data_IF_608717918241
#
_entry.id   IF_608717918241
#
_cell.length_a   1.000
_cell.length_b   1.000
_cell.length_c   1.000
_cell.angle_alpha   90.00
_cell.angle_beta   90.00
_cell.angle_gamma   90.00
#
_symmetry.space_group_name_H-M   'P 1'
#
loop_
_entity.id
_entity.type
_entity.pdbx_description
1 polymer ?
#
# COMPACT_ATOMS: atom_id res chain seq x y z
N UNK A 1 -16.60 0.82 17.35
CA UNK A 1 -16.59 -0.71 17.29
C UNK A 1 -15.84 -1.19 18.19
N UNK A 2 -16.44 -2.25 19.19
CA UNK A 2 -15.64 -2.54 20.39
C UNK A 2 -16.03 -3.98 19.99
N UNK A 3 -14.95 -4.79 20.25
CA UNK A 3 -15.04 -5.99 20.37
C UNK A 3 -15.10 -7.13 21.55
N UNK A 4 -15.09 -7.87 22.24
CA UNK A 4 -15.23 -8.55 23.50
C UNK A 4 -15.74 -9.88 23.44
N UNK A 5 -14.64 -10.69 23.71
CA UNK A 5 -14.64 -12.21 23.35
C UNK A 5 -14.14 -12.92 24.79
N UNK A 6 -15.27 -13.78 25.09
CA UNK A 6 -14.84 -14.77 26.48
C UNK A 6 -15.41 -15.66 26.29
N UNK A 7 -14.93 -17.36 27.02
CA UNK A 7 -15.33 -18.42 27.07
C UNK A 7 -16.70 -18.60 27.33
N UNK A 8 -17.37 -19.33 26.56
CA UNK A 8 -18.49 -20.02 26.70
C UNK A 8 -18.68 -21.39 27.68
N UNK A 9 -18.64 -20.88 29.11
CA UNK A 9 -19.08 -22.36 30.14
C UNK A 9 -19.60 -23.78 29.62
N UNK A 10 -20.84 -23.01 28.54
CA UNK A 10 -21.94 -24.50 27.88
C UNK A 10 -21.30 -24.72 27.23
N UNK A 11 -19.60 -24.76 26.79
CA UNK A 11 -19.00 -25.48 25.89
C UNK A 11 -18.26 -26.14 26.58
N UNK A 12 -17.91 -26.42 27.83
CA UNK A 12 -16.84 -27.11 28.31
C UNK A 12 -17.17 -28.44 28.65
N UNK A 13 -18.10 -29.01 28.63
CA UNK A 13 -18.76 -30.12 29.24
C UNK A 13 -17.95 -31.14 27.85
N UNK A 14 -17.99 -30.56 26.86
CA UNK A 14 -17.41 -31.40 25.56
C UNK A 14 -15.54 -31.57 25.58
N UNK A 15 -14.87 -30.42 26.29
CA UNK A 15 -13.82 -31.08 26.76
C UNK A 15 -13.48 -32.30 27.82
N UNK A 16 -12.45 -32.93 27.99
CA UNK A 16 -12.21 -33.97 28.94
C UNK A 16 -11.82 -33.19 30.06
N UNK A 17 -12.55 -33.21 31.26
CA UNK A 17 -12.64 -32.94 32.18
C UNK A 17 -12.00 -31.45 32.65
N UNK A 18 -13.12 -30.33 32.28
CA UNK A 18 -13.05 -29.47 32.53
C UNK A 18 -13.90 -28.58 33.08
N UNK A 19 -13.32 -28.22 34.13
CA UNK A 19 -15.12 -27.13 35.08
C UNK A 19 -14.28 -25.53 34.39
N UNK A 20 -13.33 -24.89 34.57
CA UNK A 20 -12.93 -24.06 33.89
C UNK A 20 -11.76 -24.08 32.81
N UNK A 21 -11.32 -23.86 31.81
CA UNK A 21 -10.27 -24.05 30.69
C UNK A 21 -9.15 -23.50 31.21
N UNK A 22 -9.22 -22.59 32.17
CA UNK A 22 -7.95 -21.95 32.43
C UNK A 22 -7.71 -21.81 34.08
N UNK A 23 -6.72 -22.39 34.49
CA UNK A 23 -6.58 -22.08 36.41
C UNK A 23 -6.62 -20.66 36.61
N UNK A 24 -6.42 -19.50 36.08
CA UNK A 24 -6.33 -18.41 35.97
C UNK A 24 -7.14 -17.85 35.76
N UNK A 25 -8.29 -18.33 35.37
CA UNK A 25 -9.61 -17.62 35.46
C UNK A 25 -10.31 -17.36 36.26
N UNK A 26 -10.77 -16.10 36.30
CA UNK A 26 -11.96 -15.86 37.56
C UNK A 26 -12.99 -16.21 37.29
N UNK A 27 -13.80 -16.53 36.13
CA UNK A 27 -14.81 -16.88 35.75
C UNK A 27 -14.85 -17.29 35.01
N UNK A 28 -15.84 -17.93 34.25
CA UNK A 28 -16.90 -18.47 32.84
C UNK A 28 -17.81 -18.34 32.57
N UNK A 29 -18.04 -17.23 32.45
CA UNK A 29 -20.05 -17.18 31.74
C UNK A 29 -20.33 -18.44 30.83
N UNK A 30 -22.06 -18.49 30.87
CA UNK A 30 -22.41 -19.38 30.01
C UNK A 30 -23.29 -18.00 28.55
N UNK A 31 -23.76 -18.75 28.39
CA UNK A 31 -24.34 -17.68 26.78
C UNK A 31 -24.98 -16.80 27.34
N UNK A 32 -26.12 -16.77 28.84
CA UNK A 32 -26.97 -16.10 28.86
C UNK A 32 -26.65 -14.91 29.89
N UNK A 33 -25.20 -15.23 30.81
CA UNK A 33 -24.96 -14.32 31.19
C UNK A 33 -23.91 -13.40 30.86
N UNK A 34 -23.44 -14.41 29.45
CA UNK A 34 -22.63 -13.10 28.88
C UNK A 34 -23.52 -12.04 27.89
N UNK A 35 -24.90 -12.96 27.43
CA UNK A 35 -25.83 -11.75 26.56
C UNK A 35 -26.17 -11.05 26.95
N UNK A 36 -26.94 -11.29 29.15
CA UNK A 36 -27.31 -10.61 29.80
C UNK A 36 -26.68 -9.02 30.18
N UNK A 37 -25.51 -9.48 30.45
CA UNK A 37 -24.27 -8.71 30.69
C UNK A 37 -24.26 -7.72 29.82
N UNK A 38 -23.87 -8.02 28.48
CA UNK A 38 -23.67 -7.37 27.60
C UNK A 38 -24.83 -6.74 26.80
N UNK A 39 -26.28 -6.94 26.77
CA UNK A 39 -26.95 -5.92 26.87
C UNK A 39 -27.40 -4.97 27.64
N UNK A 40 -27.06 -5.12 29.19
CA UNK A 40 -26.61 -4.45 29.84
C UNK A 40 -26.22 -3.16 29.98
N UNK A 41 -25.00 -3.29 29.39
CA UNK A 41 -23.79 -2.39 29.18
C UNK A 41 -24.29 -1.80 27.55
N UNK A 42 -25.18 -2.52 26.88
CA UNK A 42 -25.09 -1.83 25.18
C UNK A 42 -25.64 -0.51 26.08
N UNK A 43 -27.30 -1.04 26.37
CA UNK A 43 -28.23 0.16 26.55
C UNK A 43 -27.50 1.12 27.75
N UNK A 44 -26.96 1.10 28.65
CA UNK A 44 -26.55 1.56 29.42
C UNK A 44 -25.41 3.21 28.81
N UNK A 45 -24.53 2.63 27.87
CA UNK A 45 -23.85 3.37 26.79
C UNK A 45 -24.08 3.87 25.45
N UNK A 46 -25.40 3.51 25.49
CA UNK A 46 -25.70 3.87 23.89
C UNK A 46 -24.81 3.09 22.59
N UNK A 47 -24.94 1.73 23.00
CA UNK A 47 -24.21 0.63 21.75
C UNK A 47 -25.87 0.09 21.82
N UNK A 48 -24.94 -0.73 20.29
CA UNK A 48 -26.14 -1.97 19.80
C UNK A 48 -25.05 -2.99 20.09
N UNK A 49 -25.40 -4.15 20.57
CA UNK A 49 -24.78 -5.61 20.45
C UNK A 49 -25.56 -6.24 19.85
N UNK A 50 -23.92 -6.89 19.13
CA UNK A 50 -24.33 -8.36 17.75
C UNK A 50 -23.98 -9.54 18.72
N UNK A 51 -24.36 -10.86 18.67
CA UNK A 51 -23.61 -12.27 19.57
C UNK A 51 -23.12 -13.21 18.23
N UNK A 52 -21.71 -12.94 18.46
CA UNK A 52 -21.25 -14.44 17.45
C UNK A 52 -20.15 -15.03 17.74
N UNK A 53 -19.43 -15.82 17.60
CA UNK A 53 -18.68 -16.90 18.38
C UNK A 53 -17.44 -17.42 17.13
N UNK A 54 -16.71 -18.26 17.68
CA UNK A 54 -15.75 -19.12 17.49
C UNK A 54 -15.71 -20.46 17.86
N UNK A 55 -15.42 -21.43 17.17
CA UNK A 55 -15.29 -22.75 17.31
C UNK A 55 -16.69 -23.36 17.56
N UNK A 56 -17.02 -23.84 16.40
CA UNK A 56 -18.91 -24.27 16.28
C UNK A 56 -18.22 -25.93 16.73
N UNK A 57 -19.61 -26.59 17.64
CA UNK A 57 -19.53 -27.65 18.56
C UNK A 57 -19.79 -28.79 17.24
N UNK A 58 -19.28 -29.56 17.64
CA UNK A 58 -18.75 -31.38 16.97
C UNK A 58 -20.42 -31.94 16.33
N UNK A 59 -20.50 -32.25 15.07
CA UNK A 59 -21.95 -32.38 15.19
C UNK A 59 -22.35 -33.83 16.15
N UNK A 60 -23.77 -33.44 16.57
CA UNK A 60 -24.72 -34.24 17.44
C UNK A 60 -24.17 -34.28 19.36
N UNK A 61 -23.59 -32.99 19.44
CA UNK A 61 -22.84 -32.25 20.58
C UNK A 61 -24.32 -31.62 21.48
N UNK A 62 -25.22 -31.47 20.53
CA UNK A 62 -25.88 -30.45 20.58
C UNK A 62 -25.97 -29.22 20.83
N UNK A 63 -26.92 -27.98 20.96
CA UNK A 63 -27.32 -26.40 20.97
C UNK A 63 -26.58 -25.73 22.28
N UNK A 64 -24.97 -25.90 22.45
CA UNK A 64 -24.11 -25.26 23.32
C UNK A 64 -23.69 -24.00 22.97
N UNK A 65 -23.69 -23.90 21.68
CA UNK A 65 -23.49 -22.54 21.13
C UNK A 65 -21.91 -22.60 20.59
N UNK A 66 -21.42 -21.70 20.16
CA UNK A 66 -19.65 -21.39 20.30
C UNK A 66 -18.98 -21.94 21.32
N UNK A 67 -17.42 -21.99 21.22
CA UNK A 67 -16.11 -22.46 22.33
C UNK A 67 -15.74 -21.03 22.51
N UNK A 68 -16.10 -20.21 21.84
CA UNK A 68 -15.86 -18.72 22.29
C UNK A 68 -16.66 -18.13 21.74
N UNK A 69 -17.73 -16.88 22.64
CA UNK A 69 -18.60 -16.23 22.86
C UNK A 69 -18.03 -14.54 22.21
N UNK A 70 -18.44 -14.37 21.39
CA UNK A 70 -17.84 -12.95 20.98
C UNK A 70 -19.46 -12.02 20.93
N UNK A 71 -19.36 -10.65 21.72
CA UNK A 71 -20.03 -9.39 21.54
C UNK A 71 -19.35 -8.31 20.46
N UNK A 72 -20.18 -7.76 19.60
CA UNK A 72 -19.57 -6.65 18.80
C UNK A 72 -20.26 -5.76 19.34
N UNK A 73 -19.91 -4.39 19.97
CA UNK A 73 -20.19 -3.21 20.29
C UNK A 73 -20.32 -2.04 18.97
N UNK A 74 -21.54 -1.73 18.64
CA UNK A 74 -21.07 -0.85 17.59
C UNK A 74 -22.02 0.43 18.28
N UNK A 75 -21.45 1.89 18.34
CA UNK A 75 -22.03 3.13 18.83
C UNK A 75 -23.37 3.30 18.12
N UNK A 76 -24.68 3.44 18.43
CA UNK A 76 -25.91 4.19 17.95
C UNK A 76 -25.51 5.39 17.44
N UNK A 77 -25.79 5.40 16.04
CA UNK A 77 -25.91 7.31 15.80
C UNK A 77 -24.71 7.96 15.76
N UNK A 78 -23.28 7.08 15.62
CA UNK A 78 -22.16 7.65 15.53
C UNK A 78 -22.02 7.72 13.75
N UNK A 79 -21.40 8.79 13.52
CA UNK A 79 -20.89 9.40 12.29
C UNK A 79 -19.90 7.96 11.98
N UNK A 80 -19.88 7.60 10.82
CA UNK A 80 -18.97 6.76 10.44
C UNK A 80 -17.48 6.98 10.17
N UNK A 81 -17.51 8.75 9.84
CA UNK A 81 -16.59 9.23 9.91
C UNK A 81 -16.31 10.61 11.21
N UNK A 82 -16.69 10.33 12.27
CA UNK A 82 -16.57 11.43 13.55
C UNK A 82 -15.09 10.99 13.93
N UNK A 83 -14.13 11.80 13.26
CA UNK A 83 -12.83 11.99 14.25
C UNK A 83 -13.34 11.98 15.86
N UNK A 84 -13.12 11.14 16.19
CA UNK A 84 -12.79 10.82 18.64
C UNK A 84 -11.93 12.38 17.96
N UNK A 85 -12.64 13.71 18.31
CA UNK A 85 -12.06 14.92 18.87
C UNK A 85 -11.90 14.53 20.52
N UNK A 86 -11.04 14.06 20.93
CA UNK A 86 -10.52 13.75 22.14
C UNK A 86 -10.26 14.88 23.01
N UNK A 87 -11.46 15.26 23.87
CA UNK A 87 -11.06 16.13 24.45
C UNK A 87 -9.75 15.80 25.40
N UNK A 88 -8.56 16.51 25.23
CA UNK A 88 -7.49 16.91 25.43
C UNK A 88 -7.51 17.27 27.29
N UNK A 89 -7.95 16.33 27.96
CA UNK A 89 -7.94 16.34 29.49
C UNK A 89 -7.70 14.90 30.21
N UNK A 90 -6.50 14.70 29.86
CA UNK A 90 -6.08 12.93 30.50
C UNK A 90 -4.72 13.04 30.51
N UNK A 91 -4.54 12.60 32.61
CA UNK A 91 -3.45 12.26 33.09
C UNK A 91 -2.82 10.96 31.95
N UNK A 92 -1.35 10.38 31.92
CA UNK A 92 -1.38 10.13 30.92
C UNK A 92 -0.75 8.55 32.14
N UNK A 93 -1.65 7.90 32.34
CA UNK A 93 -1.35 7.01 33.22
C UNK A 93 -0.40 5.47 32.71
N UNK A 94 -0.53 4.93 31.44
CA UNK A 94 0.18 4.02 30.70
C UNK A 94 1.49 4.54 30.39
N UNK A 95 2.66 3.34 31.00
CA UNK A 95 3.64 3.87 30.00
C UNK A 95 4.36 3.23 28.70
N UNK A 96 4.71 4.37 27.79
CA UNK A 96 4.41 3.64 26.57
C UNK A 96 6.34 2.97 26.44
N UNK A 97 6.16 1.91 25.98
CA UNK A 97 7.25 0.90 26.32
C UNK A 97 7.93 0.68 24.33
N UNK A 98 7.02 0.78 23.42
CA UNK A 98 7.65 0.95 22.09
C UNK A 98 6.62 1.94 21.45
N UNK A 99 6.98 2.41 20.51
CA UNK A 99 6.19 3.57 19.31
C UNK A 99 7.29 3.44 18.07
N UNK A 100 6.20 3.19 17.04
CA UNK A 100 6.83 3.31 15.44
C UNK A 100 5.78 4.09 14.90
N UNK A 101 6.26 5.12 14.15
CA UNK A 101 5.80 5.66 12.57
C UNK A 101 6.28 5.41 11.77
N UNK A 102 5.70 4.72 10.81
CA UNK A 102 5.41 3.93 9.24
C UNK A 102 5.67 5.19 8.31
N UNK A 103 6.35 5.58 7.39
CA UNK A 103 6.35 6.20 6.52
C UNK A 103 5.18 6.18 5.26
N UNK A 104 4.51 7.01 5.04
CA UNK A 104 3.17 7.19 4.33
C UNK A 104 3.49 7.88 2.57
N UNK A 105 3.24 7.58 1.70
CA UNK A 105 2.93 8.45 0.56
C UNK A 105 2.02 9.89 0.87
N UNK A 106 1.34 9.59 1.75
CA UNK A 106 0.67 11.30 2.20
C UNK A 106 1.83 12.15 2.46
N UNK A 107 2.85 11.63 3.57
CA UNK A 107 4.32 12.69 3.75
C UNK A 107 5.00 12.57 2.58
N UNK A 108 4.91 14.72 2.71
CA UNK A 108 5.71 15.38 1.64
C UNK A 108 7.22 14.59 1.20
N UNK A 109 8.08 14.42 2.21
CA UNK A 109 9.55 13.93 1.71
C UNK A 109 9.13 12.34 1.64
N UNK A 110 8.49 11.21 1.43
CA UNK A 110 8.59 10.12 1.59
C UNK A 110 7.75 10.09 -0.21
N UNK A 111 7.31 10.95 -0.51
CA UNK A 111 6.27 10.81 -1.52
C UNK A 111 7.51 11.36 -2.56
N UNK A 112 8.10 12.54 -2.24
CA UNK A 112 9.26 13.29 -3.36
C UNK A 112 10.10 12.22 -3.34
N UNK A 113 10.21 11.49 -2.50
CA UNK A 113 11.61 10.42 -2.27
C UNK A 113 11.35 8.94 -2.96
N UNK A 114 10.33 8.50 -3.18
CA UNK A 114 9.61 7.61 -4.26
C UNK A 114 9.29 8.10 -5.72
N UNK A 115 9.27 9.27 -5.91
CA UNK A 115 8.83 9.72 -7.18
C UNK A 115 10.09 10.01 -7.93
N UNK A 116 11.02 10.34 -7.01
CA UNK A 116 12.37 10.43 -7.70
C UNK A 116 13.26 9.19 -7.81
N UNK A 117 12.85 8.21 -7.08
CA UNK A 117 13.47 7.11 -7.45
C UNK A 117 13.01 6.22 -8.64
N UNK A 118 11.97 6.78 -9.04
CA UNK A 118 11.29 5.97 -9.54
C UNK A 118 11.35 6.64 -11.43
N UNK A 119 11.21 7.77 -11.14
CA UNK A 119 11.71 8.72 -12.25
C UNK A 119 13.08 8.08 -12.64
N UNK A 120 14.30 8.59 -11.86
CA UNK A 120 15.43 8.33 -12.03
C UNK A 120 15.74 6.63 -12.48
N UNK A 121 14.84 5.69 -12.08
CA UNK A 121 14.45 4.20 -12.68
C UNK A 121 14.35 4.17 -14.18
N UNK A 122 12.93 5.27 -14.42
CA UNK A 122 12.49 5.23 -15.93
C UNK A 122 13.56 6.01 -16.74
N UNK A 123 14.24 6.98 -16.40
CA UNK A 123 15.17 7.22 -17.27
C UNK A 123 16.48 6.65 -17.33
N UNK A 124 16.78 6.52 -16.41
CA UNK A 124 18.06 5.28 -16.62
C UNK A 124 17.81 4.00 -17.66
N UNK A 125 16.70 3.84 -17.56
CA UNK A 125 15.99 2.32 -18.18
C UNK A 125 16.12 2.82 -19.95
N UNK A 126 15.62 4.16 -20.17
CA UNK A 126 15.22 4.84 -21.39
C UNK A 126 16.68 5.34 -22.06
N UNK A 127 17.60 5.41 -21.00
CA UNK A 127 18.94 6.02 -21.46
C UNK A 127 19.46 4.79 -21.91
N UNK A 128 19.58 3.22 -21.40
CA UNK A 128 20.09 2.18 -21.12
C UNK A 128 20.16 1.81 -23.06
N UNK A 129 18.61 2.23 -23.03
CA UNK A 129 17.69 1.34 -24.61
C UNK A 129 18.30 2.64 -25.79
N UNK A 130 18.61 3.53 -25.75
CA UNK A 130 18.93 4.25 -26.33
C UNK A 130 20.89 4.22 -26.74
N UNK A 131 21.19 4.04 -25.77
CA UNK A 131 22.87 3.84 -25.85
C UNK A 131 22.97 2.41 -26.45
N UNK A 132 22.50 1.50 -25.61
CA UNK A 132 22.26 0.24 -26.47
C UNK A 132 21.94 0.07 -28.16
N UNK A 133 20.94 0.70 -28.96
CA UNK A 133 20.37 1.05 -29.54
C UNK A 133 21.52 1.47 -30.52
N UNK A 134 21.74 2.44 -30.17
CA UNK A 134 23.01 2.94 -31.21
C UNK A 134 24.25 2.02 -31.04
N UNK A 135 24.68 1.48 -30.27
CA UNK A 135 26.04 0.32 -30.14
C UNK A 135 25.79 -0.74 -31.45
N UNK A 136 24.30 -1.14 -31.68
CA UNK A 136 23.81 -1.87 -32.82
C UNK A 136 23.97 -1.03 -33.92
N UNK A 137 23.32 -0.07 -33.94
CA UNK A 137 23.18 0.74 -35.16
C UNK A 137 24.92 0.83 -35.90
N UNK A 138 26.21 0.90 -35.32
CA UNK A 138 26.82 0.84 -35.74
C UNK A 138 28.71 -0.19 -35.73
N UNK A 139 27.65 -1.25 -35.19
CA UNK A 139 28.15 -2.62 -35.51
C UNK A 139 27.53 -3.25 -36.79
N UNK A 140 27.73 -2.83 -37.58
CA UNK A 140 26.46 -3.41 -38.86
C UNK A 140 27.15 -3.93 -39.16
N UNK A 141 27.02 -5.73 -39.57
CA UNK A 141 26.94 -6.73 -40.27
C UNK A 141 26.12 -6.75 -41.33
N UNK A 142 25.98 -6.39 -42.16
CA UNK A 142 24.59 -7.14 -43.50
C UNK A 142 24.73 -8.28 -43.34
N UNK A 143 23.85 -8.95 -42.64
CA UNK A 143 22.94 -10.08 -43.12
C UNK A 143 21.78 -10.61 -41.97
N UNK A 144 20.70 -10.14 -42.26
CA UNK A 144 19.01 -10.41 -41.66
C UNK A 144 18.32 -9.49 -42.22
N UNK A 145 16.59 -9.76 -42.16
CA UNK A 145 15.93 -9.63 -42.64
C UNK A 145 15.68 -8.00 -41.60
N UNK A 146 15.22 -7.23 -42.02
CA UNK A 146 14.41 -5.85 -40.92
C UNK A 146 13.81 -6.68 -40.18
N UNK A 147 14.61 -6.11 -38.49
CA UNK A 147 13.49 -6.38 -37.60
C UNK A 147 12.37 -5.56 -37.48
N UNK A 148 11.21 -6.18 -37.16
CA UNK A 148 9.69 -5.28 -37.40
C UNK A 148 9.89 -4.88 -36.14
N UNK A 149 9.27 -3.75 -36.25
CA UNK A 149 8.88 -2.47 -35.36
C UNK A 149 8.45 -2.96 -33.85
N UNK A 150 7.90 -4.62 -34.05
CA UNK A 150 7.52 -5.03 -32.73
C UNK A 150 8.71 -5.75 -31.68
N UNK A 151 9.65 -6.06 -32.13
CA UNK A 151 10.94 -6.57 -31.71
C UNK A 151 12.21 -5.58 -31.07
N UNK A 152 11.87 -4.33 -30.71
CA UNK A 152 12.52 -3.11 -30.43
C UNK A 152 11.55 -3.18 -29.01
N UNK A 153 10.78 -3.44 -28.63
CA UNK A 153 10.29 -3.15 -27.29
C UNK A 153 10.67 -4.94 -26.47
N UNK A 154 10.71 -5.79 -26.85
CA UNK A 154 10.82 -7.20 -26.39
C UNK A 154 12.08 -7.43 -25.84
N UNK A 155 13.43 -6.28 -25.32
CA UNK A 155 14.07 -6.64 -24.49
C UNK A 155 14.30 -5.89 -23.17
N UNK A 156 13.34 -6.08 -22.53
CA UNK A 156 13.19 -4.77 -21.33
C UNK A 156 12.56 -6.17 -20.12
N UNK A 157 12.87 -6.58 -19.46
CA UNK A 157 12.59 -6.92 -17.56
C UNK A 157 11.90 -5.23 -17.61
N UNK A 158 10.84 -5.46 -18.07
CA UNK A 158 10.09 -3.92 -17.39
C UNK A 158 8.53 -4.77 -17.30
N UNK A 159 7.41 -3.91 -16.19
CA UNK A 159 6.33 -3.92 -16.81
C UNK A 159 5.27 -4.49 -17.79
N UNK A 160 4.62 -5.51 -18.34
CA UNK A 160 3.78 -5.80 -19.38
C UNK A 160 3.01 -4.34 -19.22
N UNK A 161 2.68 -3.44 -19.96
CA UNK A 161 1.69 -2.38 -20.17
C UNK A 161 0.52 -3.17 -20.55
N UNK A 162 -0.36 -2.50 -20.49
CA UNK A 162 -1.85 -2.67 -21.37
C UNK A 162 -2.28 -1.55 -22.07
N UNK A 163 -2.43 -1.99 -23.53
CA UNK A 163 -2.72 -1.75 -24.70
C UNK A 163 -3.27 0.16 -24.37
N UNK A 164 -3.65 0.60 -23.37
CA UNK A 164 -3.73 1.86 -23.70
C UNK A 164 -2.67 2.24 -22.99
N UNK A 165 -2.05 1.55 -21.90
CA UNK A 165 -0.67 2.64 -21.27
C UNK A 165 0.34 2.31 -22.06
N UNK A 166 0.50 1.26 -23.54
CA UNK A 166 1.25 1.64 -24.54
C UNK A 166 1.03 2.83 -25.62
N UNK A 167 -0.31 2.99 -26.15
CA UNK A 167 -0.75 4.01 -26.78
C UNK A 167 -0.54 5.48 -25.80
N UNK A 168 -0.63 5.50 -24.63
CA UNK A 168 -0.56 6.65 -23.71
C UNK A 168 0.94 6.58 -24.00
N UNK A 169 1.89 5.98 -24.01
CA UNK A 169 3.11 6.13 -23.91
C UNK A 169 3.74 6.59 -25.07
N UNK A 170 3.19 6.25 -26.22
CA UNK A 170 3.82 5.99 -27.70
C UNK A 170 3.24 7.49 -28.16
N UNK A 171 1.98 8.04 -28.03
CA UNK A 171 1.81 9.36 -28.15
C UNK A 171 2.31 10.46 -27.10
N UNK A 172 3.02 9.84 -25.76
CA UNK A 172 4.11 10.94 -25.37
C UNK A 172 5.39 11.44 -26.14
N UNK A 173 5.79 12.66 -25.56
CA UNK A 173 7.00 13.46 -26.61
C UNK A 173 8.55 12.00 -26.03
N UNK A 174 8.89 12.07 -27.15
CA UNK A 174 9.81 10.95 -27.29
C UNK A 174 11.37 11.63 -26.20
N UNK A 175 12.15 11.14 -25.41
CA UNK A 175 13.28 11.26 -25.46
C UNK A 175 14.42 11.85 -26.52
N UNK A 176 14.74 12.45 -25.96
CA UNK A 176 15.91 13.38 -27.37
C UNK A 176 17.51 13.73 -26.60
N UNK A 177 18.36 13.99 -27.08
CA UNK A 177 19.64 14.50 -26.72
C UNK A 177 19.87 15.85 -27.02
N UNK A 178 20.26 16.64 -25.93
CA UNK A 178 21.04 18.23 -26.24
C UNK A 178 22.26 18.35 -25.84
N UNK A 179 23.63 18.71 -26.50
CA UNK A 179 24.66 18.86 -26.17
C UNK A 179 25.30 17.71 -24.87
N UNK A 180 25.22 16.32 -25.50
CA UNK A 180 26.14 15.74 -24.67
C UNK A 180 24.92 14.97 -23.56
N UNK A 181 23.42 15.48 -23.15
CA UNK A 181 22.83 15.42 -22.20
C UNK A 181 21.91 13.97 -23.04
N UNK A 182 21.28 13.16 -22.09
CA UNK A 182 19.85 12.20 -22.16
C UNK A 182 18.80 13.43 -21.93
N UNK A 183 18.06 13.61 -22.39
CA UNK A 183 16.68 14.40 -21.62
C UNK A 183 15.38 13.86 -21.85
N UNK A 184 14.64 13.36 -21.03
CA UNK A 184 13.35 12.77 -20.76
C UNK A 184 12.15 13.59 -20.51
N UNK A 185 11.46 13.95 -21.51
CA UNK A 185 10.31 15.15 -21.15
C UNK A 185 9.37 14.49 -19.74
N UNK A 186 9.06 15.90 -18.97
CA UNK A 186 8.21 15.09 -18.02
C UNK A 186 6.75 14.53 -18.11
N UNK A 187 6.23 15.33 -19.36
CA UNK A 187 4.74 15.17 -19.81
C UNK A 187 5.28 13.14 -20.31
N UNK A 188 6.77 12.82 -20.75
CA UNK A 188 6.59 11.28 -21.16
C UNK A 188 6.97 10.33 -19.89
N UNK A 189 7.40 11.33 -18.62
CA UNK A 189 7.71 10.62 -17.46
C UNK A 189 6.13 10.12 -16.67
N UNK A 190 5.00 10.99 -16.97
CA UNK A 190 3.70 10.70 -16.40
C UNK A 190 2.88 9.67 -16.99
N UNK A 191 3.51 9.44 -18.71
CA UNK A 191 2.96 8.46 -19.57
C UNK A 191 3.39 6.91 -18.35
N UNK A 192 4.09 7.01 -17.51
CA UNK A 192 4.32 5.63 -17.15
C UNK A 192 3.55 5.49 -15.61
N UNK A 193 2.67 4.61 -15.67
CA UNK A 193 1.59 4.39 -14.32
C UNK A 193 2.21 4.76 -12.89
N UNK A 194 3.70 4.16 -12.94
CA UNK A 194 4.17 4.27 -11.73
C UNK A 194 4.44 5.31 -11.28
N UNK A 195 4.84 6.54 -12.16
CA UNK A 195 5.06 7.41 -11.74
C UNK A 195 3.94 8.56 -11.76
N UNK A 196 2.74 8.14 -12.40
CA UNK A 196 1.40 8.66 -12.32
C UNK A 196 0.71 8.62 -11.27
N UNK A 197 1.06 7.31 -10.65
CA UNK A 197 0.41 7.17 -9.19
C UNK A 197 1.00 8.10 -7.95
N UNK A 198 2.55 8.66 -8.06
CA UNK A 198 2.79 9.29 -7.46
C UNK A 198 2.81 10.80 -7.67
N UNK A 199 2.95 10.80 -8.57
CA UNK A 199 2.22 12.61 -8.70
C UNK A 199 1.31 12.59 -10.49
N UNK A 200 0.40 13.21 -10.07
CA UNK A 200 -0.87 13.16 -11.74
C UNK A 200 -0.18 14.51 -12.35
N UNK A 201 0.23 15.44 -11.63
CA UNK A 201 0.55 16.76 -12.97
C UNK A 201 1.99 17.10 -13.07
N UNK A 202 2.37 17.50 -14.27
CA UNK A 202 3.89 17.90 -14.54
C UNK A 202 4.52 18.90 -13.76
N UNK A 203 3.76 19.84 -13.27
CA UNK A 203 4.27 21.26 -12.68
C UNK A 203 4.65 20.58 -10.60
N UNK A 204 3.21 19.55 -10.83
CA UNK A 204 3.53 19.28 -9.26
C UNK A 204 4.87 18.61 -9.34
N UNK A 205 5.37 17.91 -10.27
CA UNK A 205 5.78 16.86 -10.59
C UNK A 205 7.44 17.44 -10.64
N UNK A 206 7.25 18.59 -11.38
CA UNK A 206 8.47 19.60 -11.36
C UNK A 206 9.24 20.29 -9.47
N UNK A 207 7.78 20.03 -9.05
CA UNK A 207 7.87 20.91 -7.82
C UNK A 207 8.54 19.89 -6.88
N UNK A 208 8.46 18.52 -6.82
CA UNK A 208 8.50 17.26 -5.71
C UNK A 208 9.80 17.10 -6.37
N UNK A 209 10.29 17.47 -8.20
CA UNK A 209 11.99 16.53 -8.47
C UNK A 209 13.09 17.81 -7.92
N UNK A 210 12.56 18.70 -7.78
CA UNK A 210 13.32 20.10 -7.43
C UNK A 210 14.70 19.64 -6.56
N UNK A 211 15.51 19.95 -6.71
CA UNK A 211 16.89 19.74 -5.96
C UNK A 211 16.96 17.77 -5.80
N UNK A 212 16.16 17.26 -6.23
CA UNK A 212 16.72 15.76 -5.88
C UNK A 212 17.17 14.88 -7.35
N UNK A 213 16.34 15.54 -8.83
CA UNK A 213 17.02 15.10 -9.92
C UNK A 213 17.56 16.39 -10.68
N UNK A 214 18.18 15.82 -11.68
CA UNK A 214 18.83 17.29 -12.56
C UNK A 214 17.51 17.46 -13.66
N UNK A 215 17.17 18.56 -13.62
CA UNK A 215 15.90 18.93 -14.70
C UNK A 215 16.66 19.98 -15.89
N UNK A 216 15.84 19.98 -16.99
CA UNK A 216 16.69 21.22 -18.18
C UNK A 216 16.50 22.60 -17.46
N UNK A 217 16.84 23.18 -18.28
CA UNK A 217 16.73 24.86 -17.84
C UNK A 217 15.49 25.67 -17.70
N UNK A 218 14.40 25.34 -18.68
CA UNK A 218 13.04 25.03 -18.36
C UNK A 218 11.99 24.75 -17.66
N UNK A 219 12.97 23.63 -17.25
CA UNK A 219 12.15 22.65 -16.19
C UNK A 219 11.22 21.83 -16.85
N UNK A 220 11.30 21.36 -17.86
CA UNK A 220 10.53 20.65 -18.75
C UNK A 220 11.06 19.37 -19.03
N UNK A 221 11.91 18.62 -19.02
CA UNK A 221 12.83 17.19 -18.78
C UNK A 221 13.59 17.20 -17.46
N UNK A 222 13.72 16.05 -17.65
CA UNK A 222 14.81 15.37 -16.48
C UNK A 222 15.99 15.05 -17.82
N UNK A 223 17.31 15.58 -17.22
CA UNK A 223 18.62 15.24 -17.51
C UNK A 223 19.44 14.47 -17.30
N UNK A 224 20.15 13.38 -18.02
CA UNK A 224 21.46 12.33 -17.35
C UNK A 224 22.20 12.94 -18.40
N UNK A 225 23.86 12.74 -18.29
CA UNK A 225 24.91 12.52 -18.68
C UNK A 225 24.75 11.13 -19.62
N UNK A 226 25.30 11.15 -21.38
CA UNK A 226 24.55 10.19 -22.04
C UNK A 226 26.06 9.24 -21.82
N UNK A 227 27.38 9.83 -21.33
CA UNK A 227 28.51 8.65 -21.42
C UNK A 227 28.70 8.98 -19.59
N UNK A 228 28.48 7.70 -19.02
CA UNK A 228 29.18 7.28 -17.31
C UNK A 228 30.21 7.83 -17.73
N UNK A 229 30.25 8.93 -17.09
CA UNK A 229 31.93 9.40 -16.43
C UNK A 229 32.96 8.03 -16.04
N UNK A 230 33.53 7.32 -16.67
CA UNK A 230 34.32 6.29 -16.19
C UNK A 230 35.56 7.17 -15.36
N UNK A 231 34.84 7.77 -14.52
CA UNK A 231 36.36 8.37 -13.47
C UNK A 231 36.71 6.92 -13.17
N UNK A 232 38.47 6.74 -13.53
CA UNK A 232 39.34 6.11 -13.45
C UNK A 232 39.85 5.93 -12.14
#
# INVERSE_FOLDING_TARGET
>A
MVVISTPNSDFNPLFPVVTLRDSDHKFEWNRKQFQTWALGVADFYNYSVEFTGVGEPPEGAGNVGYCTQIGVFRKIGAPETASCAAEQCGEHVYKVVYSVSYPSLQQREVRRLALANEVSRQVQSLRQSYVSGLSAAQSGDRQGPPPTKANRLAAFSGPVFTELEKRNIEKAPKPFCCGGEFCVPLERLLAYPKVNRLCDDADAMRALLEGTVRLSRDGSAVTVDLQDDDGQ
#
